data_IF_779116229762
#
_entry.id   IF_779116229762
#
_cell.length_a   1.000
_cell.length_b   1.000
_cell.length_c   1.000
_cell.angle_alpha   90.00
_cell.angle_beta   90.00
_cell.angle_gamma   90.00
#
_symmetry.space_group_name_H-M   'P 1'
#
loop_
_entity.id
_entity.type
_entity.pdbx_description
1 polymer ?
#
# COMPACT_ATOMS: atom_id res chain seq x y z
N UNK A 1 -27.14 -10.25 -37.25
CA UNK A 1 -25.93 -9.47 -37.47
C UNK A 1 -24.61 -10.09 -37.22
N UNK A 2 -24.58 -10.51 -38.12
CA UNK A 2 -22.80 -11.40 -38.94
C UNK A 2 -21.89 -10.30 -38.35
N UNK A 3 -21.21 -10.99 -37.42
CA UNK A 3 -20.01 -10.45 -36.86
C UNK A 3 -18.53 -10.34 -38.04
N UNK A 4 -18.16 -8.58 -38.33
CA UNK A 4 -17.12 -9.43 -39.23
C UNK A 4 -15.89 -9.55 -38.75
N UNK A 5 -15.18 -11.05 -39.89
CA UNK A 5 -14.26 -11.46 -39.57
C UNK A 5 -12.99 -10.79 -39.01
N UNK A 6 -12.90 -9.55 -39.16
CA UNK A 6 -11.82 -8.87 -38.50
C UNK A 6 -11.96 -9.20 -37.07
N UNK A 7 -12.87 -8.98 -36.22
CA UNK A 7 -13.21 -9.02 -34.84
C UNK A 7 -12.16 -9.99 -34.41
N UNK A 8 -12.48 -11.42 -34.96
CA UNK A 8 -11.84 -12.34 -34.52
C UNK A 8 -10.43 -12.53 -34.27
N UNK A 9 -9.60 -11.92 -35.42
CA UNK A 9 -8.30 -11.61 -35.48
C UNK A 9 -7.70 -11.48 -34.80
N UNK A 10 -8.10 -9.68 -34.01
CA UNK A 10 -7.51 -9.39 -32.41
C UNK A 10 -7.61 -9.90 -31.09
N UNK A 11 -8.79 -10.88 -31.12
CA UNK A 11 -8.38 -11.79 -30.16
C UNK A 11 -7.24 -12.78 -29.70
N UNK A 12 -6.51 -12.40 -31.11
CA UNK A 12 -5.18 -13.40 -30.65
C UNK A 12 -3.82 -12.67 -30.89
N UNK A 13 -3.40 -10.80 -30.55
CA UNK A 13 -2.46 -10.28 -31.00
C UNK A 13 -2.22 -9.49 -29.56
N UNK A 14 -1.26 -9.82 -29.27
CA UNK A 14 -0.31 -9.46 -28.25
C UNK A 14 -0.02 -7.85 -27.81
N UNK A 15 -0.15 -7.18 -29.34
CA UNK A 15 -0.04 -5.25 -29.10
C UNK A 15 -0.94 -5.35 -28.62
N UNK A 16 -2.22 -5.67 -28.02
CA UNK A 16 -3.29 -4.77 -27.41
C UNK A 16 -3.91 -4.13 -28.21
N UNK A 17 -5.33 -3.57 -27.63
CA UNK A 17 -5.93 -2.31 -28.37
C UNK A 17 -5.64 -0.95 -28.96
N UNK A 18 -3.90 -0.53 -28.60
CA UNK A 18 -3.56 0.42 -28.91
C UNK A 18 -2.46 0.51 -30.01
N UNK A 19 -3.55 0.40 -31.09
CA UNK A 19 -2.33 0.46 -32.41
C UNK A 19 -2.68 2.44 -33.13
N UNK A 20 -2.00 3.13 -32.87
CA UNK A 20 -1.21 4.27 -33.28
C UNK A 20 -2.26 5.09 -34.90
N UNK A 21 -2.77 4.23 -35.82
CA UNK A 21 -3.48 4.34 -36.89
C UNK A 21 -4.65 3.98 -36.82
N UNK A 22 -5.36 3.44 -35.43
CA UNK A 22 -7.04 3.76 -35.48
C UNK A 22 -7.29 4.68 -35.52
N UNK A 23 -8.64 4.88 -35.99
CA UNK A 23 -9.21 5.97 -35.37
C UNK A 23 -9.77 6.16 -34.41
N UNK A 24 -9.85 7.26 -33.34
CA UNK A 24 -10.34 7.70 -31.87
C UNK A 24 -11.78 6.71 -31.77
N UNK A 25 -11.89 5.42 -31.17
CA UNK A 25 -13.35 5.34 -31.05
C UNK A 25 -13.80 6.41 -29.94
N UNK A 26 -15.18 6.70 -30.00
CA UNK A 26 -15.85 7.96 -29.62
C UNK A 26 -15.61 7.13 -27.94
N UNK A 27 -14.68 7.65 -26.91
CA UNK A 27 -14.96 7.30 -25.34
C UNK A 27 -15.99 6.84 -25.06
N UNK A 28 -16.28 5.82 -24.95
CA UNK A 28 -17.17 4.95 -24.31
C UNK A 28 -17.71 5.71 -22.82
N UNK A 29 -17.75 6.68 -22.81
CA UNK A 29 -18.42 7.54 -21.66
C UNK A 29 -19.19 7.17 -21.07
N UNK A 30 -18.80 6.32 -20.14
CA UNK A 30 -19.90 5.17 -19.20
C UNK A 30 -19.99 3.58 -19.98
N UNK A 31 -18.94 2.85 -19.54
CA UNK A 31 -19.21 1.36 -20.07
C UNK A 31 -21.08 1.36 -18.95
N UNK A 32 -21.74 1.97 -19.10
CA UNK A 32 -23.15 2.09 -18.40
C UNK A 32 -23.42 0.50 -18.01
N UNK A 33 -23.75 -0.12 -17.21
CA UNK A 33 -24.29 -1.61 -17.40
C UNK A 33 -25.40 -1.72 -17.68
N UNK A 34 -25.46 -2.54 -18.47
CA UNK A 34 -26.70 -2.94 -18.50
C UNK A 34 -28.15 -3.20 -17.81
N UNK A 35 -29.29 -2.32 -18.34
CA UNK A 35 -30.63 -2.05 -17.37
C UNK A 35 -30.59 -3.70 -16.39
N UNK A 36 -30.83 -3.42 -15.18
CA UNK A 36 -30.76 -4.87 -14.02
C UNK A 36 -29.22 -4.37 -13.70
N UNK A 37 -28.47 -4.44 -13.64
CA UNK A 37 -27.13 -4.70 -13.92
C UNK A 37 -26.68 -4.20 -12.55
N UNK A 38 -26.07 -4.43 -11.50
CA UNK A 38 -25.89 -3.14 -10.14
C UNK A 38 -23.92 -3.96 -9.85
N UNK A 39 -23.41 -3.30 -9.70
CA UNK A 39 -21.69 -2.88 -9.84
C UNK A 39 -21.47 -3.76 -8.59
N UNK A 40 -21.28 -4.97 -7.65
CA UNK A 40 -20.83 -5.44 -6.11
C UNK A 40 -19.59 -4.77 -6.22
N UNK A 41 -19.18 -4.55 -4.80
CA UNK A 41 -17.35 -4.03 -4.45
C UNK A 41 -17.45 -2.77 -3.73
N UNK A 42 -16.21 -2.71 -3.18
CA UNK A 42 -15.97 -1.34 -2.62
C UNK A 42 -15.60 -0.59 -3.46
N UNK A 43 -16.75 0.85 -3.60
CA UNK A 43 -16.40 2.03 -4.79
C UNK A 43 -16.92 1.92 -6.03
N UNK A 44 -18.01 1.21 -5.85
CA UNK A 44 -19.19 0.84 -6.74
C UNK A 44 -20.39 2.03 -6.45
N UNK A 45 -20.40 2.85 -5.62
CA UNK A 45 -20.94 4.13 -5.66
C UNK A 45 -21.30 4.86 -6.61
N UNK A 46 -22.69 5.06 -7.40
CA UNK A 46 -22.70 5.81 -8.80
C UNK A 46 -22.52 7.76 -8.56
N UNK A 47 -21.65 7.71 -8.79
CA UNK A 47 -21.06 9.06 -8.84
C UNK A 47 -22.40 10.14 -9.61
N UNK A 48 -22.75 11.73 -8.92
CA UNK A 48 -23.71 12.04 -9.61
C UNK A 48 -22.98 13.16 -10.56
N UNK A 49 -22.95 13.11 -11.45
CA UNK A 49 -22.38 13.98 -12.78
C UNK A 49 -23.31 15.53 -12.42
N UNK A 50 -22.75 16.36 -12.02
CA UNK A 50 -22.82 17.23 -12.13
C UNK A 50 -22.06 18.74 -11.01
N UNK A 51 -21.40 19.60 -11.91
CA UNK A 51 -21.71 20.62 -11.29
C UNK A 51 -20.15 21.30 -10.67
N UNK A 52 -19.19 21.91 -10.72
CA UNK A 52 -18.33 22.97 -11.19
C UNK A 52 -18.40 23.78 -9.69
N UNK A 53 -16.99 23.88 -9.62
CA UNK A 53 -16.48 25.05 -8.27
C UNK A 53 -16.55 26.04 -8.37
N UNK A 54 -15.85 26.90 -7.13
CA UNK A 54 -14.56 27.83 -6.79
C UNK A 54 -14.26 27.45 -5.88
N UNK A 55 -12.59 28.00 -6.31
CA UNK A 55 -11.51 27.79 -5.01
C UNK A 55 -11.45 28.42 -3.41
N UNK A 56 -10.87 27.97 -2.85
CA UNK A 56 -9.92 29.13 -1.64
C UNK A 56 -8.66 28.69 -1.36
N UNK A 57 -7.52 29.01 -2.04
CA UNK A 57 -6.32 28.64 -1.25
C UNK A 57 -5.88 28.91 0.06
N UNK A 58 -4.36 28.00 0.43
CA UNK A 58 -3.07 27.76 0.04
C UNK A 58 -2.77 26.76 0.70
N UNK A 59 -1.57 25.80 0.72
CA UNK A 59 -0.03 26.20 0.38
C UNK A 59 0.21 25.29 -0.34
N UNK A 60 1.13 25.60 -1.04
CA UNK A 60 1.86 24.60 -2.12
C UNK A 60 2.75 24.07 -1.98
N UNK A 61 3.62 22.98 -1.89
CA UNK A 61 5.07 22.82 -2.83
C UNK A 61 4.84 21.17 -3.32
N UNK A 62 4.99 20.78 -4.40
CA UNK A 62 5.34 19.95 -5.15
C UNK A 62 4.36 19.43 -6.30
N UNK A 63 5.00 20.02 -7.44
CA UNK A 63 4.10 19.93 -8.40
C UNK A 63 4.84 18.89 -9.69
N UNK A 64 3.91 17.83 -9.83
CA UNK A 64 4.45 17.46 -11.19
C UNK A 64 2.86 16.82 -11.07
N UNK A 65 2.09 16.92 -12.20
CA UNK A 65 1.40 16.72 -12.84
C UNK A 65 -0.23 15.52 -12.34
N UNK A 66 -0.55 16.30 -11.41
CA UNK A 66 -1.72 15.22 -10.90
C UNK A 66 -2.69 15.35 -11.73
N UNK A 67 -2.98 14.03 -12.47
CA UNK A 67 -3.80 13.05 -12.96
C UNK A 67 -4.62 13.10 -11.87
N UNK A 68 -5.85 12.73 -11.30
CA UNK A 68 -6.81 12.69 -10.16
C UNK A 68 -6.59 11.05 -10.02
N UNK A 69 -5.28 11.20 -8.84
CA UNK A 69 -4.64 9.84 -8.50
C UNK A 69 -5.66 8.52 -7.94
N UNK A 70 -5.98 7.82 -8.31
CA UNK A 70 -6.75 6.76 -7.33
C UNK A 70 -6.35 6.68 -6.13
N UNK A 71 -7.18 7.15 -5.12
CA UNK A 71 -6.70 7.53 -3.85
C UNK A 71 -6.39 5.66 -3.33
N UNK A 72 -6.27 4.85 -4.61
CA UNK A 72 -5.53 3.43 -3.93
C UNK A 72 -3.93 3.59 -4.31
N UNK A 73 -3.16 4.47 -5.30
CA UNK A 73 -1.96 4.46 -5.70
C UNK A 73 -1.13 4.78 -4.63
N UNK A 74 -1.92 6.27 -4.19
CA UNK A 74 -1.30 6.91 -2.96
C UNK A 74 -1.06 5.47 -1.81
N UNK A 75 -2.17 5.16 -1.34
CA UNK A 75 -2.66 3.84 -0.41
C UNK A 75 -0.88 3.16 -0.45
N UNK A 76 -0.94 2.74 -1.47
CA UNK A 76 -0.01 1.42 -2.02
C UNK A 76 1.31 1.84 -1.96
N UNK A 77 1.39 3.35 -2.25
CA UNK A 77 3.02 3.63 -2.25
C UNK A 77 3.01 4.04 -0.36
N UNK A 78 2.11 4.56 0.18
CA UNK A 78 2.38 4.69 1.71
C UNK A 78 2.60 3.16 2.43
N UNK A 79 1.69 2.14 2.05
CA UNK A 79 1.48 0.74 2.38
C UNK A 79 3.20 0.13 2.26
N UNK A 80 4.02 0.53 0.87
CA UNK A 80 5.25 -0.02 0.75
C UNK A 80 5.84 0.77 1.14
N UNK A 81 6.48 1.89 1.54
CA UNK A 81 6.88 3.06 2.28
C UNK A 81 6.98 2.62 3.76
N UNK A 82 5.48 2.37 4.69
CA UNK A 82 5.36 1.81 5.83
C UNK A 82 5.96 0.26 6.26
N UNK A 83 5.59 -0.50 5.16
CA UNK A 83 6.20 -1.96 4.92
C UNK A 83 8.15 -2.07 5.05
N UNK A 84 8.54 -0.95 4.11
CA UNK A 84 9.55 -0.89 4.19
C UNK A 84 10.60 -0.43 5.53
N UNK A 85 10.03 0.66 5.76
CA UNK A 85 9.85 1.23 7.43
C UNK A 85 10.13 -0.23 8.59
N UNK A 86 8.97 -1.25 8.55
CA UNK A 86 9.15 -1.76 9.39
C UNK A 86 10.10 -2.99 8.91
N UNK A 87 10.27 -3.20 7.81
CA UNK A 87 11.38 -4.22 7.06
C UNK A 87 12.61 -3.87 7.86
N UNK A 88 13.31 -2.54 7.72
CA UNK A 88 13.80 -1.55 8.50
C UNK A 88 14.38 -1.88 9.81
N UNK A 89 13.53 -1.93 10.37
CA UNK A 89 13.25 -1.88 11.89
C UNK A 89 13.57 -3.36 12.23
N UNK A 90 12.99 -4.44 11.03
CA UNK A 90 13.58 -5.97 11.47
C UNK A 90 15.14 -5.96 11.17
N UNK A 91 15.63 -5.22 10.52
CA UNK A 91 17.24 -5.47 10.35
C UNK A 91 17.97 -4.53 11.54
N UNK A 92 17.37 -3.44 11.81
CA UNK A 92 17.69 -2.74 13.16
C UNK A 92 17.37 -3.34 14.33
N UNK A 93 16.72 -4.10 14.49
CA UNK A 93 16.80 -5.27 15.55
C UNK A 93 17.28 -6.18 15.62
N UNK A 94 17.82 -6.70 14.34
CA UNK A 94 18.81 -7.88 14.44
C UNK A 94 20.31 -7.41 14.81
N UNK A 95 20.71 -6.26 14.13
CA UNK A 95 22.01 -5.41 14.25
C UNK A 95 21.86 -5.04 15.67
N UNK A 96 20.84 -4.49 16.43
CA UNK A 96 20.78 -3.96 17.59
C UNK A 96 21.19 -5.07 18.54
N UNK A 97 20.33 -6.02 18.42
CA UNK A 97 20.17 -7.84 18.92
C UNK A 97 21.32 -8.18 19.44
N UNK A 98 22.50 -8.12 18.56
CA UNK A 98 24.12 -8.70 17.83
C UNK A 98 24.83 -7.75 18.99
N UNK A 99 24.61 -6.70 19.12
CA UNK A 99 25.80 -5.57 19.79
C UNK A 99 24.91 -5.88 21.32
N UNK A 100 23.87 -5.71 21.54
CA UNK A 100 23.67 -6.22 23.33
C UNK A 100 24.03 -7.63 23.36
N UNK A 101 23.70 -8.54 22.80
CA UNK A 101 23.98 -9.91 23.01
C UNK A 101 25.74 -10.32 23.08
N UNK A 102 26.62 -9.16 22.84
CA UNK A 102 28.10 -9.13 23.08
C UNK A 102 28.12 -8.94 23.79
N UNK A 103 27.09 -7.01 24.38
CA UNK A 103 27.57 -6.80 25.70
C UNK A 103 27.09 -7.26 26.83
N UNK A 104 26.35 -7.71 26.70
CA UNK A 104 25.30 -8.84 28.24
C UNK A 104 25.95 -10.07 27.85
N UNK A 105 26.58 -10.88 27.42
CA UNK A 105 26.94 -12.08 27.09
C UNK A 105 27.92 -13.03 28.44
N UNK A 106 28.91 -11.65 29.37
CA UNK A 106 29.64 -12.22 29.86
C UNK A 106 28.78 -12.02 31.52
N UNK A 107 27.61 -11.60 31.06
CA UNK A 107 26.43 -11.59 32.70
C UNK A 107 25.60 -11.83 33.12
N UNK A 108 24.90 -12.52 31.90
CA UNK A 108 23.74 -13.56 31.58
C UNK A 108 23.78 -14.64 30.77
N UNK A 109 23.20 -15.36 31.22
CA UNK A 109 23.17 -16.89 31.00
C UNK A 109 22.25 -16.63 29.43
N UNK A 110 22.67 -17.16 28.58
CA UNK A 110 22.42 -17.24 27.21
C UNK A 110 20.76 -17.51 26.73
N UNK A 111 20.59 -18.52 27.82
CA UNK A 111 19.03 -19.12 27.43
C UNK A 111 17.90 -18.10 27.97
N UNK A 112 18.46 -17.40 28.75
CA UNK A 112 17.53 -16.15 29.62
C UNK A 112 17.27 -15.15 28.69
N UNK A 113 18.00 -14.51 27.38
CA UNK A 113 18.03 -13.46 26.73
C UNK A 113 17.97 -13.65 25.42
N UNK A 114 18.58 -14.74 24.39
CA UNK A 114 17.94 -15.30 23.10
C UNK A 114 17.27 -15.12 22.77
N UNK A 115 16.11 -16.01 23.20
CA UNK A 115 14.56 -16.11 22.93
C UNK A 115 13.86 -14.67 22.96
N UNK A 116 14.24 -13.62 23.83
CA UNK A 116 13.75 -12.43 23.56
C UNK A 116 14.57 -11.39 22.57
N UNK A 117 15.84 -11.87 22.05
CA UNK A 117 15.94 -11.10 21.18
C UNK A 117 15.21 -11.05 19.81
N UNK A 118 15.49 -13.07 19.58
CA UNK A 118 14.51 -13.32 18.52
C UNK A 118 13.35 -13.04 18.30
N UNK A 119 12.27 -12.59 19.14
CA UNK A 119 11.09 -11.80 19.75
C UNK A 119 11.20 -10.58 19.16
N UNK A 120 12.04 -9.67 19.94
CA UNK A 120 12.55 -8.38 19.16
C UNK A 120 12.56 -8.29 17.65
N UNK A 121 13.50 -9.13 17.41
CA UNK A 121 13.45 -8.99 15.95
C UNK A 121 12.39 -9.42 15.09
N UNK A 122 11.63 -10.11 15.44
CA UNK A 122 10.73 -10.60 14.96
C UNK A 122 8.99 -9.79 15.07
N UNK A 123 9.34 -8.84 15.99
CA UNK A 123 8.01 -7.77 16.27
C UNK A 123 7.61 -6.85 15.20
N UNK A 124 8.38 -6.08 14.28
CA UNK A 124 7.96 -5.49 13.60
C UNK A 124 7.13 -6.03 12.66
N UNK A 125 7.70 -7.27 11.98
CA UNK A 125 7.37 -8.21 10.77
C UNK A 125 5.83 -8.50 11.50
N UNK A 126 5.85 -8.81 12.88
CA UNK A 126 4.49 -10.04 13.37
C UNK A 126 3.68 -8.71 13.93
N UNK A 127 4.10 -7.06 13.79
CA UNK A 127 3.12 -6.05 14.20
C UNK A 127 2.26 -5.51 12.57
N UNK A 128 3.50 -5.58 11.72
CA UNK A 128 2.95 -5.84 10.54
C UNK A 128 1.65 -5.98 9.89
N UNK A 129 2.21 -7.62 10.02
CA UNK A 129 1.00 -8.59 9.62
C UNK A 129 -0.11 -8.77 10.44
N UNK A 130 0.30 -8.81 11.50
CA UNK A 130 -1.21 -8.70 12.12
C UNK A 130 -2.51 -7.49 12.18
N UNK A 131 -1.12 -6.37 11.99
CA UNK A 131 -2.56 -5.01 11.85
C UNK A 131 -3.36 -5.71 10.18
N UNK A 132 -2.12 -5.84 9.30
CA UNK A 132 -2.89 -6.22 7.96
C UNK A 132 -4.18 -7.05 7.95
N UNK A 133 -3.43 -8.12 9.16
CA UNK A 133 -4.76 -9.58 9.20
C UNK A 133 -6.23 -8.63 9.93
N UNK A 134 -5.66 -8.08 11.09
CA UNK A 134 -6.79 -7.50 12.00
C UNK A 134 -7.74 -6.40 11.17
N UNK A 135 -6.70 -5.91 10.47
CA UNK A 135 -7.78 -4.49 9.57
C UNK A 135 -8.38 -4.82 8.68
N UNK A 136 -8.26 -5.98 8.16
CA UNK A 136 -8.80 -6.87 6.45
C UNK A 136 -10.61 -5.90 6.16
N UNK A 137 -11.22 -6.53 7.41
CA UNK A 137 -12.40 -6.37 7.47
C UNK A 137 -12.87 -4.26 7.93
N UNK A 138 -11.74 -3.61 7.91
CA UNK A 138 -12.00 -2.42 8.92
C UNK A 138 -11.84 -1.30 7.71
N UNK A 139 -12.19 -0.21 8.21
CA UNK A 139 -12.00 0.60 7.34
C UNK A 139 -9.89 1.09 7.74
N UNK A 140 -9.99 1.77 6.09
CA UNK A 140 -8.77 1.81 5.48
C UNK A 140 -7.52 2.37 6.57
N UNK A 141 -8.62 3.61 7.09
CA UNK A 141 -7.65 4.95 7.87
C UNK A 141 -7.24 4.18 8.81
N UNK A 142 -7.50 2.96 9.83
CA UNK A 142 -7.79 2.27 10.99
C UNK A 142 -6.49 1.35 11.15
N UNK A 143 -6.31 1.03 10.19
CA UNK A 143 -5.51 0.53 9.24
C UNK A 143 -3.92 1.12 9.76
N UNK A 144 -3.59 2.47 8.45
CA UNK A 144 -2.92 3.41 8.85
C UNK A 144 -2.68 4.03 10.21
N UNK A 145 -3.79 4.31 11.27
CA UNK A 145 -3.26 4.79 12.82
C UNK A 145 -2.80 3.59 13.49
N UNK A 146 -3.19 1.97 12.99
CA UNK A 146 -2.20 1.35 13.69
C UNK A 146 -0.86 1.27 13.57
N UNK A 147 -0.79 1.57 11.78
CA UNK A 147 0.71 1.26 11.57
C UNK A 147 1.38 2.38 12.35
N UNK A 148 1.10 3.53 12.39
CA UNK A 148 1.79 4.60 12.66
C UNK A 148 2.49 4.58 13.72
N UNK A 149 1.08 4.42 14.89
CA UNK A 149 1.29 3.72 16.32
C UNK A 149 2.45 2.98 16.40
N UNK A 150 2.79 1.92 16.06
CA UNK A 150 3.57 0.77 15.49
C UNK A 150 4.94 1.63 15.24
N UNK A 151 5.08 2.32 14.03
CA UNK A 151 6.73 3.04 13.61
C UNK A 151 7.44 3.55 15.15
N UNK A 152 6.28 4.51 16.00
CA UNK A 152 7.04 4.86 16.76
C UNK A 152 7.42 4.29 17.98
N UNK A 153 6.59 3.05 18.05
CA UNK A 153 6.39 2.05 19.34
C UNK A 153 7.94 0.70 19.39
N UNK A 154 7.96 0.64 17.93
CA UNK A 154 8.95 -0.62 17.47
C UNK A 154 10.33 -0.17 16.63
N UNK A 155 10.69 1.41 16.68
CA UNK A 155 11.75 1.84 16.87
C UNK A 155 12.43 1.07 17.51
N UNK A 156 14.09 0.39 16.63
CA UNK A 156 15.15 -0.24 17.40
C UNK A 156 15.81 0.69 17.96
N UNK A 157 15.34 0.77 19.05
CA UNK A 157 15.98 1.76 20.65
C UNK A 157 17.78 0.98 20.86
N UNK A 158 18.41 0.30 20.79
CA UNK A 158 19.57 -0.22 20.75
C UNK A 158 20.08 0.99 19.89
N UNK A 159 19.77 1.58 18.97
CA UNK A 159 20.59 2.66 17.46
C UNK A 159 20.58 3.92 17.90
N UNK A 160 19.24 4.06 18.70
CA UNK A 160 18.53 5.50 19.39
C UNK A 160 19.08 5.68 20.60
N UNK A 161 19.47 4.82 21.66
CA UNK A 161 19.85 5.06 23.17
C UNK A 161 22.06 5.16 22.58
N UNK A 162 22.10 4.29 21.40
CA UNK A 162 23.72 4.01 21.16
C UNK A 162 24.44 3.04 21.73
N UNK A 163 23.52 2.08 22.29
CA UNK A 163 24.24 0.81 22.85
C UNK A 163 25.01 -0.03 22.07
#
# INVERSE_FOLDING_TARGET
>A
MASDPHDDEDAFRWEGDDSPTRPVRPERTGAALPDGWRAVGKGSEPTPADGIAPATEAVTTADEDAEPASLGNIALVSLGLLGGIYLLYTVGWLLGSSRLAAATSFWLEPAAVVPALWVAVAAPALWFGGVMLLTRASAAWVRFAWLIVGVFLLLPWPFVIGV
#
